data_IF_554937811950
#
_entry.id   IF_554937811950
#
_cell.length_a   1.000
_cell.length_b   1.000
_cell.length_c   1.000
_cell.angle_alpha   90.00
_cell.angle_beta   90.00
_cell.angle_gamma   90.00
#
_symmetry.space_group_name_H-M   'P 1'
#
loop_
_entity.id
_entity.type
_entity.pdbx_description
1 polymer ?
#
# COMPACT_ATOMS: atom_id res chain seq x y z
N UNK A 1 18.12 -5.64 -2.95
CA UNK A 1 17.83 -6.35 -1.62
C UNK A 1 16.61 -6.86 -1.72
N UNK A 2 15.24 -6.24 -1.99
CA UNK A 2 14.15 -7.39 -2.38
C UNK A 2 14.18 -8.97 -2.83
N UNK A 3 14.97 -8.73 -3.80
CA UNK A 3 15.32 -9.94 -4.58
C UNK A 3 16.25 -10.58 -4.18
N UNK A 4 16.71 -10.56 -2.85
CA UNK A 4 17.93 -11.63 -2.21
C UNK A 4 17.11 -11.88 -1.13
N UNK A 5 16.34 -10.68 -0.40
CA UNK A 5 15.13 -11.85 1.03
C UNK A 5 14.28 -12.46 0.30
N UNK A 6 13.43 -12.12 -1.02
CA UNK A 6 11.96 -12.94 -1.31
C UNK A 6 12.48 -13.81 -1.88
N UNK A 7 13.92 -13.92 -2.29
CA UNK A 7 13.92 -15.36 -3.18
C UNK A 7 12.28 -15.77 -4.23
N UNK A 8 12.23 -17.04 -3.88
CA UNK A 8 10.72 -18.03 -4.14
C UNK A 8 9.47 -17.73 -3.07
N UNK A 9 9.52 -16.56 -2.18
CA UNK A 9 8.29 -16.32 -1.62
C UNK A 9 7.35 -15.68 -2.38
N UNK A 10 5.85 -16.40 -1.71
CA UNK A 10 5.02 -15.35 -2.60
C UNK A 10 4.45 -14.84 -1.65
N UNK A 11 4.88 -13.90 -0.83
CA UNK A 11 4.37 -12.99 -0.46
C UNK A 11 5.60 -11.87 0.68
N UNK A 12 5.40 -10.69 0.02
CA UNK A 12 6.66 -9.92 0.29
C UNK A 12 6.50 -8.70 0.30
N UNK A 13 6.70 -7.25 0.75
CA UNK A 13 6.69 -5.90 0.49
C UNK A 13 7.52 -4.95 0.29
N UNK A 14 7.75 -3.79 -0.14
CA UNK A 14 8.58 -2.93 -0.49
C UNK A 14 8.09 -1.64 -0.29
N UNK A 15 8.17 -0.94 1.02
CA UNK A 15 7.99 0.41 0.61
C UNK A 15 8.56 1.35 0.68
N UNK A 16 8.38 2.20 0.23
CA UNK A 16 9.52 3.53 0.13
C UNK A 16 9.33 4.58 -0.02
N UNK A 17 9.87 5.86 -0.29
CA UNK A 17 9.33 7.45 -0.17
C UNK A 17 10.37 7.55 -0.89
N UNK A 18 9.78 8.96 -1.86
CA UNK A 18 10.56 10.09 -2.48
C UNK A 18 10.14 11.55 -2.52
N UNK A 19 10.81 12.11 -1.50
CA UNK A 19 10.41 13.42 -1.42
C UNK A 19 11.40 14.59 -2.39
N UNK A 20 9.90 15.65 -3.11
CA UNK A 20 10.72 16.82 -4.12
C UNK A 20 10.90 15.84 -5.21
N UNK A 21 10.51 14.61 -5.77
CA UNK A 21 10.68 14.04 -7.34
C UNK A 21 12.46 13.76 -7.10
N UNK A 22 13.16 13.97 -6.51
CA UNK A 22 14.48 13.78 -6.28
C UNK A 22 15.68 12.92 -4.81
N UNK A 23 14.93 13.12 -3.73
CA UNK A 23 15.75 13.16 -2.24
C UNK A 23 14.80 11.60 -1.86
N UNK A 24 15.23 11.21 -1.78
CA UNK A 24 14.62 9.47 -0.94
C UNK A 24 14.68 10.44 0.70
N UNK A 25 13.50 9.65 0.99
CA UNK A 25 12.80 9.44 2.21
C UNK A 25 13.51 8.87 2.99
N UNK A 26 13.85 8.94 4.08
CA UNK A 26 14.55 8.43 5.52
C UNK A 26 14.46 6.64 5.00
N UNK A 27 14.03 6.31 5.32
CA UNK A 27 13.09 4.97 5.22
C UNK A 27 13.07 4.21 4.56
N UNK A 28 13.17 2.97 4.03
CA UNK A 28 12.44 1.96 2.91
C UNK A 28 12.20 0.54 3.74
N UNK A 29 11.21 0.10 3.79
CA UNK A 29 11.25 -1.06 4.76
C UNK A 29 10.69 -2.03 3.43
N UNK A 30 11.11 -3.01 4.14
CA UNK A 30 11.37 -4.40 2.94
C UNK A 30 10.80 -5.77 4.55
N UNK A 31 9.75 -6.30 3.52
CA UNK A 31 9.17 -7.72 4.57
C UNK A 31 8.60 -8.62 3.46
N UNK A 32 9.02 -9.90 4.22
CA UNK A 32 8.80 -11.24 3.54
C UNK A 32 8.45 -12.48 5.00
N UNK A 33 8.31 -13.40 4.06
CA UNK A 33 7.82 -14.53 5.05
C UNK A 33 6.79 -14.36 6.54
N UNK A 34 5.35 -14.41 5.51
CA UNK A 34 4.75 -14.00 6.89
C UNK A 34 4.10 -15.38 7.76
N UNK A 35 3.76 -15.26 9.05
CA UNK A 35 3.62 -16.45 10.14
C UNK A 35 2.20 -15.84 10.34
N UNK A 36 1.13 -14.90 9.53
CA UNK A 36 -0.21 -14.94 9.95
C UNK A 36 -0.43 -14.05 7.98
N UNK A 37 -2.08 -14.27 7.57
CA UNK A 37 -2.19 -13.95 6.37
C UNK A 37 -3.75 -13.54 7.20
N UNK A 38 -4.27 -12.43 6.64
CA UNK A 38 -5.81 -12.37 7.03
C UNK A 38 -6.35 -11.68 5.45
N UNK A 39 -6.84 -12.16 5.55
CA UNK A 39 -7.98 -12.13 4.33
C UNK A 39 -9.42 -11.76 4.02
N UNK A 40 -9.98 -10.82 3.76
CA UNK A 40 -11.33 -10.64 3.26
C UNK A 40 -11.58 -11.03 2.09
N UNK A 41 -12.59 -11.67 1.81
CA UNK A 41 -13.20 -12.62 0.44
C UNK A 41 -15.20 -12.58 0.64
N UNK A 42 -16.03 -12.35 0.16
CA UNK A 42 -16.76 -12.66 -0.01
C UNK A 42 -17.72 -12.66 1.13
N UNK A 43 -17.62 -11.05 1.91
CA UNK A 43 -18.05 -10.96 3.02
C UNK A 43 -17.37 -11.68 4.50
N UNK A 44 -16.80 -12.77 4.08
CA UNK A 44 -16.07 -13.64 4.90
C UNK A 44 -14.21 -12.64 5.25
N UNK A 45 -14.05 -12.78 6.74
CA UNK A 45 -12.88 -12.83 6.90
C UNK A 45 -11.87 -14.28 7.23
N UNK A 46 -10.95 -14.55 7.02
CA UNK A 46 -10.19 -15.45 7.10
C UNK A 46 -8.91 -15.32 7.65
N UNK A 47 -7.92 -15.91 8.46
CA UNK A 47 -7.29 -15.75 9.10
C UNK A 47 -6.15 -17.26 8.98
N UNK A 48 -4.85 -17.52 7.84
CA UNK A 48 -4.05 -18.45 7.67
C UNK A 48 -2.83 -18.32 8.55
N UNK A 49 -2.98 -19.11 9.57
CA UNK A 49 -1.20 -19.00 9.99
C UNK A 49 -0.32 -20.17 9.63
N UNK A 50 1.08 -19.37 9.49
CA UNK A 50 2.22 -20.33 8.57
C UNK A 50 1.79 -21.12 7.77
N UNK A 51 0.88 -20.51 6.58
CA UNK A 51 0.31 -21.13 5.31
C UNK A 51 0.17 -22.51 5.39
N UNK A 52 -0.21 -23.26 6.98
CA UNK A 52 -0.39 -24.37 6.62
C UNK A 52 -1.94 -24.44 6.43
N UNK A 53 -2.03 -25.11 5.06
CA UNK A 53 -3.67 -25.46 4.58
C UNK A 53 -4.88 -25.40 5.05
N UNK A 54 -4.48 -25.87 6.25
CA UNK A 54 -5.56 -26.42 7.29
C UNK A 54 -6.33 -25.64 8.64
N UNK A 55 -5.77 -24.49 8.44
CA UNK A 55 -5.55 -23.62 9.87
C UNK A 55 -6.13 -22.14 9.71
N UNK A 56 -7.46 -22.53 9.14
CA UNK A 56 -8.00 -20.83 8.67
C UNK A 56 -9.48 -20.54 10.14
N UNK A 57 -9.26 -19.58 10.72
CA UNK A 57 -10.19 -18.79 11.35
C UNK A 57 -11.32 -17.97 10.90
N UNK A 58 -12.28 -18.36 10.69
CA UNK A 58 -13.02 -17.67 9.83
C UNK A 58 -14.20 -16.59 10.36
N UNK A 59 -14.66 -15.79 10.04
CA UNK A 59 -15.50 -14.79 10.58
C UNK A 59 -16.44 -13.99 9.49
N UNK A 60 -17.55 -13.86 9.70
CA UNK A 60 -18.46 -12.96 9.21
C UNK A 60 -18.67 -11.61 9.54
N UNK A 61 -17.58 -11.09 10.65
CA UNK A 61 -17.78 -9.81 11.04
C UNK A 61 -16.17 -9.30 10.70
N UNK A 62 -16.07 -8.60 9.29
CA UNK A 62 -14.19 -8.87 9.20
C UNK A 62 -13.72 -7.58 9.90
N UNK A 63 -14.23 -6.56 10.16
CA UNK A 63 -13.98 -5.16 11.02
C UNK A 63 -13.64 -5.77 12.47
N UNK A 64 -14.36 -6.75 13.22
CA UNK A 64 -14.27 -7.47 14.42
C UNK A 64 -12.58 -7.69 14.46
N UNK A 65 -13.12 -8.97 13.30
CA UNK A 65 -11.49 -9.85 13.20
C UNK A 65 -10.53 -9.06 13.08
N UNK A 66 -10.57 -8.11 12.44
CA UNK A 66 -9.58 -6.98 11.87
C UNK A 66 -8.75 -6.44 13.32
N UNK A 67 -10.08 -5.90 14.34
CA UNK A 67 -9.92 -4.91 15.84
C UNK A 67 -8.82 -6.21 16.76
N UNK A 68 -9.38 -7.62 16.52
CA UNK A 68 -8.80 -8.68 17.28
C UNK A 68 -7.31 -8.96 16.74
N UNK A 69 -7.11 -9.31 15.41
CA UNK A 69 -5.95 -9.23 14.86
C UNK A 69 -4.65 -7.92 15.05
N UNK A 70 -5.26 -7.47 15.29
CA UNK A 70 -4.30 -5.87 15.36
C UNK A 70 -3.91 -6.18 17.12
N UNK A 71 -4.96 -6.26 18.06
CA UNK A 71 -4.48 -6.77 19.57
C UNK A 71 -3.83 -8.00 19.75
N UNK A 72 -4.12 -9.23 18.91
CA UNK A 72 -3.12 -10.40 19.28
C UNK A 72 -1.79 -9.89 18.53
N UNK A 73 -1.47 -9.01 17.77
CA UNK A 73 -0.37 -8.86 16.97
C UNK A 73 0.55 -7.70 17.60
N UNK A 74 0.27 -6.91 19.01
CA UNK A 74 0.63 -6.01 19.63
C UNK A 74 1.78 -6.82 20.53
N UNK A 75 3.16 -6.05 20.03
CA UNK A 75 3.99 -6.56 20.61
C UNK A 75 5.09 -5.27 21.53
N UNK A 76 6.21 -5.79 22.39
CA UNK A 76 6.85 -4.30 22.85
C UNK A 76 8.10 -3.58 22.15
N UNK A 77 7.90 -2.65 21.89
CA UNK A 77 8.82 -1.50 21.32
C UNK A 77 9.75 -0.68 21.83
N UNK A 78 9.99 -1.04 23.21
CA UNK A 78 10.57 -0.17 23.87
C UNK A 78 12.28 -0.05 23.40
N UNK A 79 12.67 -1.09 22.46
CA UNK A 79 14.28 -0.74 22.48
C UNK A 79 14.48 -0.69 20.48
N UNK A 80 13.45 0.35 20.07
CA UNK A 80 13.23 -0.11 18.42
C UNK A 80 13.49 0.91 17.95
N UNK A 81 15.07 1.53 17.69
CA UNK A 81 14.98 3.12 16.75
C UNK A 81 14.41 3.46 15.65
N UNK A 82 13.71 1.61 14.96
CA UNK A 82 13.59 1.96 13.11
C UNK A 82 11.86 1.78 13.15
N UNK A 83 11.06 2.33 12.16
CA UNK A 83 9.83 1.47 12.02
C UNK A 83 9.77 0.11 12.21
N UNK A 84 8.66 -0.31 12.77
CA UNK A 84 8.82 -1.73 12.65
C UNK A 84 7.28 -1.87 11.66
N UNK A 85 6.97 -2.66 10.91
CA UNK A 85 5.39 -2.98 10.09
C UNK A 85 5.09 -3.90 10.56
N UNK A 86 4.03 -4.03 11.76
CA UNK A 86 2.86 -5.50 12.51
C UNK A 86 2.53 -5.86 11.22
N UNK A 87 1.52 -5.42 10.69
CA UNK A 87 0.79 -6.00 9.41
C UNK A 87 0.93 -4.75 8.18
N UNK A 88 0.95 -5.45 7.66
CA UNK A 88 1.02 -4.54 5.99
C UNK A 88 0.52 -5.59 4.62
N UNK A 89 -0.30 -4.39 3.95
CA UNK A 89 -1.27 -4.82 2.75
C UNK A 89 -2.17 -3.82 2.55
N UNK A 90 -3.15 -3.96 1.85
CA UNK A 90 -4.13 -3.12 1.43
C UNK A 90 -5.49 -3.61 1.88
N UNK A 91 -6.47 -2.60 2.09
CA UNK A 91 -7.82 -2.38 2.17
C UNK A 91 -8.34 -1.98 0.61
N UNK A 92 -9.01 -2.86 0.08
CA UNK A 92 -10.09 -2.31 -1.18
C UNK A 92 -11.03 -1.32 -0.62
N UNK A 93 -11.54 -0.51 -1.83
CA UNK A 93 -12.89 0.19 -1.54
C UNK A 93 -13.99 -0.48 -0.76
N UNK A 94 -13.99 -1.70 -1.32
CA UNK A 94 -15.40 -2.35 -0.54
C UNK A 94 -15.07 -2.51 0.82
N UNK A 95 -13.92 -2.20 1.30
CA UNK A 95 -14.21 -2.66 2.75
C UNK A 95 -15.15 -1.61 3.51
N UNK A 96 -15.58 -0.39 2.72
CA UNK A 96 -16.02 0.49 3.18
C UNK A 96 -17.50 0.16 3.89
N UNK A 97 -18.29 -1.17 2.68
CA UNK A 97 -19.64 -2.06 3.66
C UNK A 97 -19.35 -1.99 4.73
N UNK A 98 -18.52 -2.31 5.55
CA UNK A 98 -18.34 -3.23 6.93
C UNK A 98 -18.00 -2.24 7.52
N UNK A 99 -17.66 -0.81 7.33
CA UNK A 99 -17.95 0.12 8.00
C UNK A 99 -18.92 0.95 8.02
N UNK A 100 -19.61 1.39 6.91
CA UNK A 100 -20.72 2.24 7.10
C UNK A 100 -21.77 1.42 6.47
N UNK A 101 -23.60 1.77 6.45
CA UNK A 101 -24.26 0.88 6.14
C UNK A 101 -24.23 1.28 4.38
N UNK A 102 -23.35 0.85 3.97
CA UNK A 102 -23.58 1.19 2.25
C UNK A 102 -23.48 -0.31 1.23
N UNK A 103 -24.33 -0.26 0.60
CA UNK A 103 -24.33 -1.98 -0.26
C UNK A 103 -23.86 -1.21 -1.67
N UNK A 104 -22.97 -2.00 -2.14
CA UNK A 104 -22.03 -2.22 -3.48
C UNK A 104 -23.21 -2.93 -4.32
N UNK A 105 -23.34 -2.17 -5.24
CA UNK A 105 -24.19 -2.61 -6.12
C UNK A 105 -23.18 -3.57 -7.30
N UNK A 106 -22.08 -2.79 -7.84
CA UNK A 106 -21.10 -3.66 -8.89
C UNK A 106 -21.02 -5.00 -8.82
N UNK A 107 -20.99 -5.88 -9.45
CA UNK A 107 -20.39 -6.78 -9.81
C UNK A 107 -18.63 -6.62 -9.99
N UNK A 108 -18.33 -7.67 -9.16
CA UNK A 108 -16.64 -7.73 -9.55
C UNK A 108 -16.13 -8.59 -10.43
N UNK A 109 -15.48 -8.35 -11.11
CA UNK A 109 -15.65 -8.53 -12.77
C UNK A 109 -13.30 -8.59 -12.41
N UNK A 110 -12.84 -8.51 -10.88
CA UNK A 110 -11.62 -8.71 -11.04
C UNK A 110 -10.98 -9.98 -10.22
N UNK A 111 -11.64 -10.01 -9.32
CA UNK A 111 -11.74 -11.60 -8.74
C UNK A 111 -10.78 -11.35 -7.58
N UNK A 112 -10.78 -10.48 -6.99
CA UNK A 112 -9.22 -10.30 -5.63
C UNK A 112 -10.30 -10.00 -4.59
N UNK A 113 -9.66 -10.37 -3.63
CA UNK A 113 -10.27 -9.88 -2.41
C UNK A 113 -10.39 -8.66 -1.57
N UNK A 114 -11.49 -8.21 -0.87
CA UNK A 114 -11.81 -7.14 -0.45
C UNK A 114 -10.19 -6.47 0.49
N UNK A 115 -9.73 -7.05 0.93
CA UNK A 115 -8.49 -6.85 1.74
C UNK A 115 -7.49 -8.24 1.56
N UNK A 116 -6.07 -7.92 2.13
CA UNK A 116 -5.05 -8.87 2.09
C UNK A 116 -3.99 -7.71 3.22
N UNK A 117 -4.39 -8.46 4.44
CA UNK A 117 -2.74 -8.03 5.38
C UNK A 117 -2.46 -9.11 5.57
N UNK A 118 -0.96 -9.11 5.73
CA UNK A 118 -0.01 -10.21 6.12
C UNK A 118 0.84 -9.91 7.29
N UNK A 119 1.34 -10.44 8.08
CA UNK A 119 1.89 -10.59 8.94
C UNK A 119 3.66 -10.68 9.10
N UNK A 120 4.55 -9.87 8.84
CA UNK A 120 5.97 -10.22 7.90
C UNK A 120 6.83 -10.98 9.52
N UNK A 121 7.28 -12.03 9.33
CA UNK A 121 8.36 -12.54 9.78
C UNK A 121 9.50 -11.66 10.03
N UNK A 122 10.08 -11.36 8.95
CA UNK A 122 11.44 -10.76 8.49
C UNK A 122 10.75 -9.41 7.82
N UNK A 123 11.42 -8.45 8.55
CA UNK A 123 11.22 -7.24 8.15
C UNK A 123 12.73 -6.49 7.96
N UNK A 124 13.14 -5.90 7.04
CA UNK A 124 14.79 -4.73 6.54
C UNK A 124 14.04 -3.65 6.29
N UNK A 125 15.14 -2.75 7.29
CA UNK A 125 14.63 -1.06 7.21
C UNK A 125 16.02 -0.48 6.74
N UNK A 126 15.75 -0.01 5.83
CA UNK A 126 17.02 0.60 5.24
C UNK A 126 16.90 2.38 5.79
N UNK A 127 17.59 2.03 6.65
CA UNK A 127 18.09 4.16 6.82
C UNK A 127 18.53 4.99 5.98
N UNK A 128 18.37 5.32 5.12
CA UNK A 128 19.20 6.38 4.14
C UNK A 128 19.69 7.29 5.04
N UNK A 129 19.47 7.87 6.04
CA UNK A 129 20.35 8.61 6.31
C UNK A 129 21.97 8.55 7.38
N UNK A 130 21.46 7.02 7.97
CA UNK A 130 22.51 6.71 8.54
C UNK A 130 23.24 5.40 8.05
N UNK A 131 22.63 5.54 6.79
CA UNK A 131 23.36 4.20 5.88
C UNK A 131 23.26 2.82 6.42
N UNK A 132 22.58 2.63 7.03
CA UNK A 132 22.43 1.28 7.81
C UNK A 132 21.13 0.56 7.47
N UNK A 133 21.32 -0.62 7.52
CA UNK A 133 20.14 -2.17 7.05
C UNK A 133 20.10 -2.89 8.32
N UNK A 134 18.69 -2.50 9.40
CA UNK A 134 18.30 -3.25 10.51
C UNK A 134 17.32 -4.29 9.75
N UNK A 135 18.24 -5.81 10.46
CA UNK A 135 17.08 -6.51 9.70
C UNK A 135 16.52 -7.08 11.10
N UNK A 136 14.94 -7.50 11.21
CA UNK A 136 14.43 -7.80 12.07
C UNK A 136 13.58 -9.20 12.19
N UNK A 137 13.38 -9.59 13.16
CA UNK A 137 11.72 -10.61 12.90
C UNK A 137 11.12 -10.59 15.07
N UNK A 138 9.93 -10.54 14.30
CA UNK A 138 9.29 -10.86 15.95
C UNK A 138 8.59 -12.04 16.37
N UNK A 139 8.79 -12.32 17.42
CA UNK A 139 8.94 -13.56 18.19
C UNK A 139 7.00 -13.55 18.84
N UNK A 140 5.73 -14.36 18.62
CA UNK A 140 4.81 -14.19 18.98
C UNK A 140 4.44 -14.99 20.21
N UNK A 141 4.12 -14.67 21.36
CA UNK A 141 4.20 -15.95 22.62
C UNK A 141 2.70 -16.46 22.00
N UNK A 142 3.03 -18.12 22.01
CA UNK A 142 1.80 -18.65 22.13
C UNK A 142 1.72 -19.83 22.74
N UNK A 143 1.10 -19.88 23.72
CA UNK A 143 0.66 -20.44 24.99
C UNK A 143 0.81 -22.19 24.89
N UNK A 144 1.38 -22.92 23.84
CA UNK A 144 2.00 -23.71 23.44
C UNK A 144 3.31 -24.52 23.22
N UNK A 145 4.05 -23.14 23.30
CA UNK A 145 5.46 -23.18 22.70
C UNK A 145 6.70 -22.66 23.87
N UNK A 146 7.55 -23.10 23.44
CA UNK A 146 9.06 -22.79 24.56
C UNK A 146 9.71 -21.54 24.03
N UNK A 147 9.78 -21.07 24.30
CA UNK A 147 10.30 -19.41 23.83
C UNK A 147 11.18 -19.47 23.71
N UNK A 148 12.61 -20.30 24.41
CA UNK A 148 13.73 -20.55 23.77
C UNK A 148 13.32 -21.26 22.66
N UNK A 149 13.00 -21.96 22.34
CA UNK A 149 12.79 -22.88 20.60
C UNK A 149 12.38 -21.95 19.94
N UNK A 150 11.53 -21.42 20.31
CA UNK A 150 10.95 -19.72 18.96
C UNK A 150 12.24 -19.24 18.97
N UNK A 151 12.85 -18.13 19.94
CA UNK A 151 13.98 -17.29 20.00
C UNK A 151 14.98 -18.10 18.74
N UNK A 152 15.34 -19.50 19.21
CA UNK A 152 16.86 -19.78 18.54
C UNK A 152 16.31 -20.28 16.84
N UNK A 153 15.10 -20.00 16.72
CA UNK A 153 14.47 -20.49 15.50
C UNK A 153 14.75 -18.57 14.76
N UNK A 154 13.79 -17.63 15.57
CA UNK A 154 14.08 -16.45 14.93
C UNK A 154 15.52 -16.04 15.00
N UNK A 155 16.47 -16.62 15.34
CA UNK A 155 17.78 -16.05 15.36
C UNK A 155 18.36 -16.65 13.85
N UNK A 156 17.90 -17.73 13.70
CA UNK A 156 18.78 -18.62 12.79
C UNK A 156 18.28 -17.74 11.33
N UNK A 157 17.13 -18.03 11.63
CA UNK A 157 16.52 -17.22 10.04
C UNK A 157 16.88 -15.76 10.32
N UNK A 158 17.41 -14.99 10.81
CA UNK A 158 17.42 -13.63 10.76
C UNK A 158 19.26 -13.75 10.51
N UNK A 159 19.84 -14.64 10.94
CA UNK A 159 21.52 -15.09 10.11
C UNK A 159 21.55 -15.77 9.27
N UNK A 160 20.23 -16.42 8.34
CA UNK A 160 20.00 -16.78 7.08
C UNK A 160 19.91 -15.47 6.22
N UNK A 161 18.91 -14.46 6.62
CA UNK A 161 18.54 -13.56 5.57
C UNK A 161 19.53 -12.50 5.30
N UNK A 162 20.37 -12.31 6.51
CA UNK A 162 21.25 -11.24 6.94
C UNK A 162 22.77 -11.39 5.54
N UNK A 163 23.13 -13.31 5.59
CA UNK A 163 23.55 -14.07 4.52
C UNK A 163 23.24 -13.89 3.39
N UNK A 164 21.55 -13.69 3.11
CA UNK A 164 21.50 -13.80 1.95
C UNK A 164 21.48 -12.34 0.97
N UNK A 165 21.68 -11.23 2.24
CA UNK A 165 21.76 -9.76 1.87
C UNK A 165 23.08 -9.77 1.01
N UNK A 166 24.09 -10.17 1.76
CA UNK A 166 25.70 -10.16 1.14
C UNK A 166 25.51 -11.08 0.20
N UNK A 167 25.08 -11.84 -0.43
CA UNK A 167 25.08 -12.80 -1.92
C UNK A 167 25.28 -11.93 -2.95
N UNK A 168 26.29 -12.05 -4.03
CA UNK A 168 25.09 -11.37 -4.99
C UNK A 168 24.44 -11.91 -5.52
N UNK A 169 23.24 -11.04 -6.36
CA UNK A 169 22.45 -11.27 -6.96
C UNK A 169 22.73 -11.24 -8.49
N UNK A 170 22.62 -12.94 -8.84
CA UNK A 170 22.26 -13.24 -10.49
C UNK A 170 20.87 -12.87 -10.95
N UNK A 171 21.24 -11.74 -11.81
CA UNK A 171 19.74 -11.30 -12.22
C UNK A 171 19.95 -11.61 -13.63
N UNK A 172 18.93 -12.66 -14.29
CA UNK A 172 18.90 -12.77 -15.35
C UNK A 172 18.68 -11.46 -16.32
N UNK A 173 18.31 -11.50 -17.73
CA UNK A 173 18.61 -10.56 -18.16
C UNK A 173 16.85 -10.25 -18.51
N UNK A 174 16.31 -9.02 -17.77
CA UNK A 174 15.10 -8.63 -18.49
C UNK A 174 14.29 -8.86 -19.61
N UNK A 175 13.27 -9.55 -19.39
CA UNK A 175 12.54 -9.88 -20.56
C UNK A 175 12.22 -8.89 -21.16
N UNK A 176 11.49 -8.80 -22.72
CA UNK A 176 11.82 -7.26 -23.35
C UNK A 176 10.16 -7.49 -23.38
N UNK A 177 9.11 -6.64 -23.10
CA UNK A 177 7.70 -6.03 -23.03
C UNK A 177 7.38 -6.22 -25.04
N UNK A 178 6.26 -7.07 -25.24
CA UNK A 178 6.05 -6.70 -26.10
C UNK A 178 5.75 -5.63 -26.51
N UNK A 179 6.03 -5.12 -27.91
CA UNK A 179 6.11 -3.69 -28.16
C UNK A 179 4.79 -2.92 -28.42
N UNK A 180 3.85 -3.93 -28.49
CA UNK A 180 2.24 -3.09 -28.79
C UNK A 180 1.19 -4.03 -27.38
N UNK A 181 1.28 -2.90 -26.36
CA UNK A 181 0.49 -3.16 -25.44
C UNK A 181 -1.47 -2.67 -25.70
N UNK A 182 -1.94 -3.27 -25.57
CA UNK A 182 -3.52 -2.83 -25.99
C UNK A 182 -4.05 -3.22 -24.47
N UNK A 183 -4.59 -1.84 -24.71
CA UNK A 183 -5.51 -1.00 -23.03
C UNK A 183 -6.70 -1.18 -23.42
N UNK A 184 -7.69 -1.86 -22.79
CA UNK A 184 -9.11 -2.13 -22.89
C UNK A 184 -10.18 -1.53 -21.60
N UNK A 185 -10.13 -0.46 -21.90
CA UNK A 185 -11.56 0.36 -21.07
C UNK A 185 -12.62 -0.58 -20.57
N UNK A 186 -12.91 -0.25 -19.41
CA UNK A 186 -14.89 -0.97 -19.14
C UNK A 186 -15.38 -0.17 -19.47
N UNK A 187 -15.48 1.03 -19.85
CA UNK A 187 -16.23 1.59 -20.61
C UNK A 187 -15.87 2.50 -21.58
N UNK A 188 -16.79 2.33 -22.86
CA UNK A 188 -16.81 3.53 -24.01
C UNK A 188 -16.54 5.28 -23.75
N UNK A 189 -15.68 5.39 -24.53
CA UNK A 189 -16.00 7.10 -24.70
C UNK A 189 -17.20 7.76 -24.16
N UNK A 190 -18.09 7.26 -24.83
CA UNK A 190 -19.85 7.85 -24.62
C UNK A 190 -20.35 7.31 -23.25
N UNK A 191 -20.18 5.88 -22.86
CA UNK A 191 -20.58 5.99 -21.27
C UNK A 191 -19.98 6.53 -20.28
N UNK A 192 -18.65 6.73 -20.58
CA UNK A 192 -17.63 7.84 -19.81
C UNK A 192 -18.46 8.70 -19.40
N UNK A 193 -18.45 9.34 -20.78
CA UNK A 193 -19.33 10.92 -20.76
C UNK A 193 -20.70 10.95 -19.86
N UNK A 194 -21.44 9.93 -20.36
CA UNK A 194 -23.18 9.79 -19.80
C UNK A 194 -22.90 9.85 -17.86
N UNK A 195 -21.75 9.08 -17.75
CA UNK A 195 -21.22 9.03 -16.07
C UNK A 195 -21.01 10.82 -16.04
N UNK A 196 -20.30 10.94 -16.52
CA UNK A 196 -19.54 12.76 -15.87
C UNK A 196 -20.74 13.70 -16.20
N UNK A 197 -21.63 13.26 -17.10
CA UNK A 197 -22.83 14.23 -17.76
C UNK A 197 -23.92 14.29 -16.25
N UNK A 198 -24.17 12.79 -15.69
CA UNK A 198 -24.98 12.29 -14.68
C UNK A 198 -24.43 13.16 -13.05
N UNK A 199 -23.15 12.76 -12.48
CA UNK A 199 -22.24 13.54 -11.98
C UNK A 199 -22.40 15.09 -11.52
N UNK A 200 -21.96 16.20 -12.79
CA UNK A 200 -22.62 17.32 -12.79
C UNK A 200 -24.24 17.43 -12.62
N UNK A 201 -25.07 16.66 -12.83
CA UNK A 201 -26.32 16.94 -12.65
C UNK A 201 -26.74 16.57 -11.03
N UNK A 202 -26.06 15.46 -10.55
CA UNK A 202 -26.07 16.07 -8.98
C UNK A 202 -25.15 16.88 -8.54
N UNK A 203 -24.59 17.58 -8.65
CA UNK A 203 -23.84 18.42 -7.63
C UNK A 203 -24.72 19.92 -8.33
N UNK A 204 -25.23 20.29 -9.47
CA UNK A 204 -26.24 20.83 -9.49
C UNK A 204 -27.47 20.93 -9.12
N UNK A 205 -28.14 19.67 -8.42
CA UNK A 205 -29.41 19.57 -7.99
C UNK A 205 -28.83 20.03 -6.59
N UNK A 206 -27.84 19.84 -5.80
CA UNK A 206 -27.29 20.26 -4.50
C UNK A 206 -27.35 18.67 -3.65
N UNK A 207 -27.45 17.83 -4.76
CA UNK A 207 -27.09 16.13 -4.00
C UNK A 207 -25.89 15.98 -3.48
N UNK A 208 -24.82 16.53 -3.93
CA UNK A 208 -23.72 15.87 -3.72
C UNK A 208 -22.78 17.55 -3.93
N UNK A 209 -21.55 17.76 -3.56
CA UNK A 209 -20.57 18.78 -3.28
C UNK A 209 -19.39 18.50 -4.50
N UNK A 210 -18.91 16.82 -4.24
CA UNK A 210 -18.05 16.36 -5.12
C UNK A 210 -18.47 14.59 -5.03
N UNK A 211 -17.69 14.45 -6.82
CA UNK A 211 -17.64 13.09 -6.55
C UNK A 211 -16.47 12.75 -7.86
N UNK A 212 -15.59 11.33 -7.23
CA UNK A 212 -14.95 11.01 -8.03
C UNK A 212 -15.24 10.16 -9.11
N UNK A 213 -15.57 10.07 -10.37
CA UNK A 213 -15.38 8.77 -11.13
C UNK A 213 -14.15 8.07 -11.87
N UNK A 214 -14.22 6.87 -11.96
CA UNK A 214 -13.13 5.89 -12.06
C UNK A 214 -13.81 5.10 -13.31
N UNK A 215 -12.51 4.83 -13.98
CA UNK A 215 -12.23 4.02 -14.93
C UNK A 215 -11.43 2.84 -14.63
N UNK A 216 -11.58 1.61 -15.38
CA UNK A 216 -10.47 1.08 -15.22
C UNK A 216 -9.78 0.81 -16.70
N UNK A 217 -8.39 0.59 -16.82
CA UNK A 217 -7.76 0.13 -18.06
C UNK A 217 -7.03 -1.03 -17.72
N UNK A 218 -7.50 -2.40 -18.45
CA UNK A 218 -6.68 -3.43 -18.58
C UNK A 218 -5.46 -4.16 -20.01
N UNK A 219 -4.63 -4.25 -19.56
CA UNK A 219 -3.56 -4.86 -20.44
C UNK A 219 -3.06 -6.25 -19.85
N UNK A 220 -2.68 -6.76 -20.92
CA UNK A 220 -1.66 -8.09 -20.89
C UNK A 220 -0.29 -7.59 -20.32
N UNK A 221 -0.07 -8.46 -19.17
CA UNK A 221 1.73 -7.79 -18.70
C UNK A 221 2.12 -9.27 -18.11
N UNK A 222 3.47 -9.74 -18.67
CA UNK A 222 4.08 -10.97 -18.97
C UNK A 222 5.26 -10.68 -18.02
N UNK A 223 5.59 -9.39 -17.00
CA UNK A 223 6.45 -9.35 -16.65
C UNK A 223 6.74 -9.35 -14.67
N UNK A 224 7.20 -9.72 -13.83
CA UNK A 224 6.96 -9.31 -12.25
C UNK A 224 6.46 -7.87 -11.99
N UNK A 225 5.61 -8.04 -10.89
CA UNK A 225 4.97 -6.54 -10.33
C UNK A 225 6.65 -5.79 -10.58
N UNK A 226 7.27 -6.16 -9.67
CA UNK A 226 8.77 -5.77 -9.17
C UNK A 226 9.79 -4.98 -10.49
N UNK A 227 9.37 -5.19 -11.78
CA UNK A 227 9.43 -4.23 -12.99
C UNK A 227 8.62 -3.21 -13.26
N UNK A 228 7.53 -3.83 -12.93
CA UNK A 228 6.35 -2.53 -13.46
C UNK A 228 6.71 -1.07 -12.16
N UNK A 229 6.81 -1.44 -10.95
CA UNK A 229 7.31 -0.80 -9.71
C UNK A 229 8.84 -0.06 -10.04
N UNK A 230 9.63 -0.55 -10.53
CA UNK A 230 10.94 -0.23 -10.94
C UNK A 230 10.48 1.36 -12.12
N UNK A 231 9.75 1.03 -12.90
CA UNK A 231 9.94 1.81 -13.58
C UNK A 231 8.63 2.70 -13.12
N UNK A 232 8.02 2.39 -13.03
CA UNK A 232 6.90 3.37 -11.85
C UNK A 232 7.75 4.76 -11.01
N UNK A 233 8.71 3.90 -10.26
CA UNK A 233 9.53 4.91 -9.26
C UNK A 233 10.25 5.71 -10.18
N UNK A 234 10.70 5.60 -11.31
CA UNK A 234 11.32 6.45 -12.25
C UNK A 234 10.67 7.52 -12.54
N UNK A 235 9.20 7.25 -13.11
CA UNK A 235 8.56 7.66 -14.11
C UNK A 235 7.55 8.89 -13.38
N UNK A 236 7.07 8.10 -12.07
CA UNK A 236 5.97 9.00 -10.79
C UNK A 236 6.91 8.90 -9.41
N UNK A 237 8.18 9.96 -9.23
CA UNK A 237 8.46 9.40 -7.61
C UNK A 237 7.35 10.15 -6.91
N UNK A 238 7.09 9.57 -5.91
CA UNK A 238 6.18 9.91 -4.72
C UNK A 238 6.06 9.53 -3.32
N UNK A 239 5.72 10.14 -2.40
CA UNK A 239 5.96 9.97 -0.95
C UNK A 239 5.65 8.84 -0.44
N UNK A 240 4.70 7.97 -1.35
CA UNK A 240 4.52 6.33 -0.89
C UNK A 240 4.58 5.99 -2.23
N UNK A 241 5.49 5.15 -2.53
CA UNK A 241 5.87 4.00 -3.63
C UNK A 241 5.61 2.77 -2.77
N UNK A 242 4.91 1.86 -3.12
CA UNK A 242 4.39 0.57 -2.70
C UNK A 242 4.18 -0.56 -3.79
N UNK A 243 5.05 -2.17 -3.66
CA UNK A 243 5.16 -2.90 -4.11
C UNK A 243 4.59 -4.15 -3.23
N UNK A 244 3.27 -4.99 -3.26
CA UNK A 244 3.11 -5.63 -2.55
C UNK A 244 2.95 -6.82 -3.86
N UNK A 245 3.13 -8.41 -3.37
CA UNK A 245 3.54 -9.20 -3.67
C UNK A 245 2.63 -10.38 -2.88
N UNK A 246 1.52 -10.52 -3.47
CA UNK A 246 0.61 -11.36 -2.52
C UNK A 246 0.16 -13.01 -3.25
N UNK A 247 1.25 -13.68 -3.15
CA UNK A 247 0.93 -14.47 -4.16
C UNK A 247 0.70 -14.93 -5.81
N UNK A 248 -0.49 -14.85 -6.34
CA UNK A 248 -1.07 -14.31 -7.50
C UNK A 248 -1.11 -12.70 -7.67
N UNK A 249 -1.15 -12.01 -6.93
CA UNK A 249 -1.72 -10.89 -6.71
C UNK A 249 -0.62 -9.88 -6.61
N UNK A 250 -0.24 -9.09 -7.19
CA UNK A 250 1.00 -7.92 -7.71
C UNK A 250 0.08 -6.32 -7.28
N UNK A 251 0.43 -5.97 -6.49
CA UNK A 251 -0.22 -4.43 -6.45
C UNK A 251 1.39 -3.42 -5.97
N UNK A 252 1.01 -2.45 -7.31
CA UNK A 252 1.71 -1.68 -7.64
C UNK A 252 1.32 -0.13 -7.39
N UNK A 253 2.15 0.66 -6.66
CA UNK A 253 1.10 1.99 -6.66
C UNK A 253 2.79 3.18 -6.43
N UNK A 254 2.44 4.51 -6.71
CA UNK A 254 2.99 5.61 -6.70
C UNK A 254 1.84 6.43 -6.48
N UNK A 255 1.65 7.19 -5.05
CA UNK A 255 0.75 7.40 -4.31
C UNK A 255 1.21 9.41 -3.57
N UNK A 256 0.88 10.37 -3.52
CA UNK A 256 1.39 11.63 -3.39
C UNK A 256 0.99 11.71 -2.05
N UNK A 257 -0.65 10.77 -1.69
CA UNK A 257 -1.43 11.47 -0.56
C UNK A 257 -1.37 10.36 0.48
N UNK A 258 -1.71 11.09 1.52
CA UNK A 258 -2.21 10.14 2.89
C UNK A 258 -3.32 10.05 2.94
N UNK A 259 -3.95 9.02 3.13
CA UNK A 259 -5.46 8.86 3.73
C UNK A 259 -5.40 9.24 5.32
N UNK A 260 -4.50 8.63 5.97
CA UNK A 260 -4.77 8.77 7.66
C UNK A 260 -3.83 8.29 8.03
N UNK A 261 -2.96 9.01 9.58
CA UNK A 261 -1.88 8.56 9.86
C UNK A 261 -2.20 8.65 11.24
N UNK A 262 -2.12 7.77 12.34
CA UNK A 262 -2.11 7.76 13.83
C UNK A 262 -1.02 7.51 14.29
N UNK A 263 -0.11 8.67 14.60
CA UNK A 263 1.13 8.60 15.85
C UNK A 263 0.98 9.38 17.06
N UNK A 264 1.50 8.86 17.72
CA UNK A 264 0.92 9.24 19.70
C UNK A 264 0.19 9.73 19.74
N UNK A 265 -1.14 9.30 20.09
CA UNK A 265 -2.62 9.48 19.62
C UNK A 265 -2.65 10.54 18.99
N UNK A 266 -2.08 11.08 17.72
CA UNK A 266 -2.50 12.39 17.15
C UNK A 266 -2.64 11.47 15.53
N UNK A 267 -3.87 12.04 14.82
CA UNK A 267 -4.91 12.01 13.87
C UNK A 267 -4.39 12.62 13.10
N UNK A 268 -3.47 12.61 12.08
CA UNK A 268 -3.23 13.63 10.80
C UNK A 268 -3.83 13.15 9.54
N UNK A 269 -4.51 14.16 8.94
CA UNK A 269 -4.89 14.04 7.51
C UNK A 269 -4.24 15.04 6.41
N UNK A 270 -3.97 14.91 5.32
CA UNK A 270 -3.10 15.48 4.56
C UNK A 270 -3.94 15.69 2.94
N UNK A 271 -5.00 16.33 3.22
CA UNK A 271 -5.74 16.18 1.52
C UNK A 271 -4.99 17.44 0.91
N UNK A 272 -4.87 16.89 -0.62
CA UNK A 272 -4.39 17.68 -1.46
C UNK A 272 -5.00 17.90 -2.70
N UNK A 273 -5.25 19.54 -2.74
CA UNK A 273 -6.23 20.22 -3.72
C UNK A 273 -5.39 20.72 -4.62
N UNK A 274 -5.88 20.90 -5.78
CA UNK A 274 -5.05 22.17 -6.45
C UNK A 274 -3.60 21.98 -7.35
N UNK A 275 -3.67 21.91 -8.14
CA UNK A 275 -1.78 21.86 -8.64
C UNK A 275 -1.61 23.46 -9.53
N UNK A 276 -0.81 23.27 -9.91
CA UNK A 276 0.71 24.54 -10.87
C UNK A 276 1.50 23.44 -11.14
N UNK A 277 1.57 24.09 -12.84
CA UNK A 277 3.02 23.65 -12.99
C UNK A 277 4.20 24.43 -12.73
N UNK A 278 5.60 23.08 -12.39
CA UNK A 278 6.76 23.53 -11.36
C UNK A 278 7.14 25.11 -12.42
N UNK A 279 7.62 26.13 -11.95
CA UNK A 279 8.56 27.23 -12.59
C UNK A 279 9.10 26.71 -13.08
N UNK A 280 10.24 27.17 -14.30
CA UNK A 280 11.42 27.46 -14.71
C UNK A 280 12.57 27.71 -14.52
N UNK A 281 12.29 28.68 -13.29
CA UNK A 281 13.34 28.88 -12.28
C UNK A 281 12.80 29.29 -10.55
N UNK A 282 13.32 29.39 -9.62
CA UNK A 282 13.00 29.96 -8.35
C UNK A 282 11.67 30.96 -7.86
N UNK A 283 12.26 31.65 -8.92
CA UNK A 283 11.19 32.96 -8.93
C UNK A 283 9.67 32.87 -9.66
N UNK A 284 9.75 31.98 -10.89
CA UNK A 284 8.44 31.55 -11.59
C UNK A 284 7.82 30.64 -10.68
N UNK A 285 8.55 30.11 -9.67
CA UNK A 285 7.77 28.65 -9.79
C UNK A 285 6.99 29.42 -7.62
N UNK A 286 7.88 30.49 -7.16
CA UNK A 286 7.54 31.09 -5.90
C UNK A 286 6.31 31.90 -6.62
N UNK A 287 5.81 32.27 -7.73
CA UNK A 287 5.05 33.53 -7.99
C UNK A 287 3.79 31.94 -8.70
N UNK A 288 3.96 30.54 -9.03
CA UNK A 288 2.58 30.10 -9.68
C UNK A 288 2.46 29.57 -8.11
N UNK A 289 2.90 29.53 -7.16
CA UNK A 289 2.70 28.99 -5.57
C UNK A 289 1.89 29.98 -5.14
N UNK A 290 2.23 31.50 -5.31
CA UNK A 290 1.39 32.66 -4.69
C UNK A 290 0.12 32.56 -5.66
N UNK A 291 -0.09 32.57 -6.72
CA UNK A 291 -1.29 32.24 -7.54
C UNK A 291 -1.94 31.10 -7.15
N UNK A 292 -1.46 29.66 -6.89
CA UNK A 292 -2.27 28.83 -6.49
C UNK A 292 -3.21 29.28 -4.88
N UNK A 293 -2.32 29.90 -4.01
CA UNK A 293 -2.95 30.19 -2.92
C UNK A 293 -3.53 31.53 -3.48
N UNK A 294 -3.94 31.79 -4.09
CA UNK A 294 -4.67 33.17 -4.05
C UNK A 294 -6.50 32.23 -4.80
N UNK A 295 -6.05 31.60 -5.85
CA UNK A 295 -7.10 31.14 -6.32
C UNK A 295 -8.37 30.62 -5.59
N UNK A 296 -9.29 31.44 -5.65
CA UNK A 296 -10.32 31.12 -4.99
C UNK A 296 -11.38 29.87 -5.00
N UNK A 297 -10.97 29.64 -6.28
CA UNK A 297 -11.85 27.50 -6.67
C UNK A 297 -11.40 26.70 -5.94
N UNK A 298 -9.80 26.73 -5.84
CA UNK A 298 -8.62 25.89 -5.11
C UNK A 298 -9.19 26.30 -3.62
N UNK A 299 -9.05 27.33 -3.24
CA UNK A 299 -9.03 27.78 -1.74
C UNK A 299 -10.43 26.66 -1.41
N UNK A 300 -11.53 26.75 -2.13
CA UNK A 300 -12.68 26.12 -1.85
C UNK A 300 -12.66 24.69 -1.68
N UNK A 301 -11.98 23.92 -2.69
CA UNK A 301 -11.65 22.93 -2.94
C UNK A 301 -11.11 21.86 -1.43
N UNK A 302 -10.18 22.80 -1.07
CA UNK A 302 -8.95 22.80 -0.38
C UNK A 302 -9.98 22.71 0.81
N UNK A 303 -10.97 23.73 1.27
CA UNK A 303 -11.81 24.31 2.46
C UNK A 303 -12.24 22.58 2.78
N UNK A 304 -13.14 22.14 1.52
CA UNK A 304 -14.01 21.17 1.84
C UNK A 304 -13.70 19.87 2.08
N UNK A 305 -12.23 19.59 1.21
CA UNK A 305 -11.43 18.10 1.80
C UNK A 305 -11.20 18.63 3.11
N UNK A 306 -10.74 19.63 3.84
CA UNK A 306 -10.90 19.33 5.07
C UNK A 306 -11.68 19.32 5.73
N UNK A 307 -12.74 19.70 5.68
CA UNK A 307 -14.17 19.59 6.18
C UNK A 307 -14.59 18.03 6.36
N UNK A 308 -14.68 17.53 5.35
CA UNK A 308 -14.69 16.08 4.65
C UNK A 308 -13.55 15.38 5.77
N UNK A 309 -12.73 15.61 6.03
CA UNK A 309 -11.40 15.27 6.98
C UNK A 309 -11.88 14.34 8.16
N UNK A 310 -12.22 15.67 8.74
CA UNK A 310 -12.87 16.09 10.23
C UNK A 310 -13.93 15.39 10.65
#
# INVERSE_FOLDING_TARGET
SLLKIKKDQSYSFLLESVEGGSQRGRYSLLGCDPDLIWKVDNNLASINYNYENYNYKISDKPMESLKNLIEFSKFDKENIDVPYPVLVGYLGYPMIQYMEKISLKNNDNINIPDSILIRPKIVAVFDNIKDTITVMTAVYPNEKKNYETDFNKAQKLLELKVNQLKENLIQEPASKIKSNLKFISNYSKEEYFSIISKAKKYIKDGDIFQVVTSQRFQTEYDLEAVSLYRSLRRLNPSPYLVNLNFNEIGLVASSPELLVQLRNKKITIRPIAGTRKRGKNANEDLELSKDLLKDIKEQAEHLMLLDLGR
#
